data_IF_840039452668
#
_entry.id   IF_840039452668
#
_cell.length_a   1.000
_cell.length_b   1.000
_cell.length_c   1.000
_cell.angle_alpha   90.00
_cell.angle_beta   90.00
_cell.angle_gamma   90.00
#
_symmetry.space_group_name_H-M   'P 1'
#
loop_
_entity.id
_entity.type
_entity.pdbx_description
1 polymer ?
#
# COMPACT_ATOMS: atom_id res chain seq x y z
N UNK A 1 32.03 2.58 -21.35
CA UNK A 1 31.67 3.78 -20.27
C UNK A 1 31.31 5.08 -20.63
N UNK A 2 29.68 5.58 -20.54
CA UNK A 2 29.61 6.82 -20.69
C UNK A 2 29.82 7.74 -19.69
N UNK A 3 30.55 9.05 -19.97
CA UNK A 3 31.24 9.95 -19.17
C UNK A 3 30.08 10.70 -18.81
N UNK A 4 29.87 10.35 -17.32
CA UNK A 4 28.74 10.99 -16.53
C UNK A 4 29.37 12.22 -16.28
N UNK A 5 29.52 13.39 -17.18
CA UNK A 5 29.99 14.82 -16.71
C UNK A 5 28.61 15.90 -15.98
N UNK A 6 28.96 16.17 -14.95
CA UNK A 6 28.12 16.94 -14.72
C UNK A 6 27.99 18.38 -15.11
N UNK A 7 27.41 19.55 -16.08
CA UNK A 7 26.92 20.75 -16.57
C UNK A 7 25.80 21.33 -15.97
N UNK A 8 25.93 22.78 -15.79
CA UNK A 8 24.81 23.40 -15.95
C UNK A 8 23.96 23.04 -17.20
N UNK A 9 22.57 22.79 -16.81
CA UNK A 9 21.88 22.92 -18.05
C UNK A 9 20.88 23.97 -18.18
N UNK A 10 20.37 24.48 -19.48
CA UNK A 10 19.89 25.58 -19.64
C UNK A 10 18.08 25.13 -18.98
N UNK A 11 17.15 26.44 -18.82
CA UNK A 11 16.08 25.95 -18.49
C UNK A 11 15.21 25.26 -19.37
N UNK A 12 15.14 25.33 -21.09
CA UNK A 12 15.17 24.51 -22.09
C UNK A 12 15.04 23.21 -22.08
N UNK A 13 16.31 22.88 -21.75
CA UNK A 13 17.19 21.86 -21.71
C UNK A 13 16.38 20.92 -20.13
N UNK A 14 16.50 22.05 -18.83
CA UNK A 14 15.56 20.69 -17.99
C UNK A 14 13.99 21.14 -18.44
N UNK A 15 13.29 21.52 -19.24
CA UNK A 15 12.06 21.87 -20.03
C UNK A 15 11.62 20.17 -20.69
N UNK A 16 12.58 19.66 -21.47
CA UNK A 16 13.00 19.06 -22.16
C UNK A 16 13.06 17.53 -22.22
N UNK A 17 13.68 17.43 -20.90
CA UNK A 17 13.97 16.46 -19.64
C UNK A 17 13.24 15.96 -18.77
N UNK A 18 12.59 17.19 -18.19
CA UNK A 18 11.12 16.94 -17.00
C UNK A 18 9.57 17.18 -17.77
N UNK A 19 9.48 17.08 -18.90
CA UNK A 19 8.67 16.98 -20.00
C UNK A 19 7.41 18.37 -19.93
N UNK A 20 8.04 19.17 -19.18
CA UNK A 20 7.39 20.28 -18.46
C UNK A 20 6.97 20.50 -17.25
N UNK A 21 7.37 19.45 -16.13
CA UNK A 21 6.69 19.36 -15.01
C UNK A 21 7.80 19.79 -14.33
N UNK A 22 7.90 21.22 -13.24
CA UNK A 22 8.60 21.27 -12.56
C UNK A 22 9.13 20.64 -11.05
N UNK A 23 9.59 21.06 -10.38
CA UNK A 23 10.28 20.16 -9.66
C UNK A 23 9.13 20.07 -7.97
N UNK A 24 8.78 21.40 -8.32
CA UNK A 24 7.44 21.64 -6.95
C UNK A 24 6.57 21.12 -7.44
N UNK A 25 6.23 21.28 -8.58
CA UNK A 25 4.82 19.87 -9.06
C UNK A 25 4.97 18.79 -8.84
N UNK A 26 5.90 18.16 -9.07
CA UNK A 26 6.03 16.71 -9.21
C UNK A 26 6.87 16.40 -7.47
N UNK A 27 6.63 17.47 -6.92
CA UNK A 27 7.05 16.73 -5.06
C UNK A 27 5.48 17.09 -4.40
N UNK A 28 4.48 17.90 -5.54
CA UNK A 28 3.08 17.86 -4.58
C UNK A 28 2.06 17.32 -4.94
N UNK A 29 2.69 16.31 -6.30
CA UNK A 29 2.42 15.34 -6.63
C UNK A 29 2.41 14.09 -6.25
N UNK A 30 3.57 13.97 -5.89
CA UNK A 30 4.36 12.77 -5.02
C UNK A 30 3.79 12.89 -3.66
N UNK A 31 3.62 14.09 -2.72
CA UNK A 31 2.40 14.07 -1.56
C UNK A 31 1.21 13.19 -1.80
N UNK A 32 0.35 13.90 -2.62
CA UNK A 32 -0.59 13.37 -2.48
C UNK A 32 -0.70 12.16 -3.14
N UNK A 33 -0.50 11.49 -3.59
CA UNK A 33 -0.21 10.44 -3.75
C UNK A 33 -0.21 9.47 -2.89
N UNK A 34 0.83 9.32 -2.37
CA UNK A 34 1.48 9.15 -1.17
C UNK A 34 0.22 9.02 0.06
N UNK A 35 -0.15 10.62 0.54
CA UNK A 35 -1.58 10.75 1.25
C UNK A 35 -2.60 9.48 0.57
N UNK A 36 -3.09 9.23 -0.16
CA UNK A 36 -3.94 8.50 -1.38
C UNK A 36 -3.75 6.75 -0.70
N UNK A 37 -2.04 6.82 -1.22
CA UNK A 37 -1.66 5.08 -0.91
C UNK A 37 -2.27 4.63 0.65
N UNK A 38 -0.87 5.59 1.41
CA UNK A 38 -0.73 5.54 2.86
C UNK A 38 -2.68 5.17 3.17
N UNK A 39 -3.51 6.25 3.06
CA UNK A 39 -4.84 5.73 3.15
C UNK A 39 -5.56 5.02 2.94
N UNK A 40 -5.37 4.25 1.79
CA UNK A 40 -5.72 2.65 1.27
C UNK A 40 -5.19 1.65 1.15
N UNK A 41 -3.88 1.54 1.65
CA UNK A 41 -3.72 0.79 2.75
C UNK A 41 -3.75 0.10 4.37
N UNK A 42 -4.28 1.50 5.10
CA UNK A 42 -4.92 1.72 6.07
C UNK A 42 -6.18 0.87 6.15
N UNK A 43 -6.95 1.32 4.90
CA UNK A 43 -7.98 0.51 4.80
C UNK A 43 -8.46 -0.42 4.48
N UNK A 44 -7.37 -0.91 4.06
CA UNK A 44 -7.26 -2.73 3.71
C UNK A 44 -6.64 -3.32 4.94
N UNK A 45 -5.68 -2.77 5.53
CA UNK A 45 -5.26 -3.49 7.32
C UNK A 45 -6.60 -3.25 8.12
N UNK A 46 -7.29 -2.33 8.02
CA UNK A 46 -8.68 -1.96 9.19
C UNK A 46 -9.63 -3.18 8.75
N UNK A 47 -9.57 -3.31 7.24
CA UNK A 47 -11.04 -4.39 7.33
C UNK A 47 -10.66 -5.75 7.22
N UNK A 48 -9.42 -6.26 6.90
CA UNK A 48 -8.75 -7.34 6.92
C UNK A 48 -8.61 -8.00 8.34
N UNK A 49 -8.29 -7.20 9.45
CA UNK A 49 -8.79 -6.88 10.80
C UNK A 49 -10.48 -6.87 10.93
N UNK A 50 -10.98 -6.19 10.74
CA UNK A 50 -12.09 -6.13 11.09
C UNK A 50 -13.48 -7.50 10.79
N UNK A 51 -12.98 -8.27 9.44
CA UNK A 51 -13.34 -8.99 9.33
C UNK A 51 -12.68 -10.27 10.08
N UNK A 52 -11.39 -10.47 10.19
CA UNK A 52 -11.38 -11.71 11.45
C UNK A 52 -11.88 -11.21 12.51
N UNK A 53 -11.90 -10.60 13.14
CA UNK A 53 -12.81 -9.62 14.15
C UNK A 53 -14.39 -10.28 14.25
N UNK A 54 -14.94 -9.92 13.43
CA UNK A 54 -16.33 -10.46 12.67
C UNK A 54 -16.52 -11.79 12.50
N UNK A 55 -15.43 -12.47 11.98
CA UNK A 55 -15.38 -13.95 11.65
C UNK A 55 -14.80 -14.83 11.75
N UNK A 56 -14.61 -15.23 13.32
CA UNK A 56 -13.37 -15.87 13.88
C UNK A 56 -13.38 -17.53 14.12
N UNK A 57 -14.78 -17.82 13.61
CA UNK A 57 -15.14 -19.39 12.99
C UNK A 57 -14.59 -19.69 11.67
N UNK A 58 -15.24 -18.49 10.73
CA UNK A 58 -14.42 -18.93 9.30
C UNK A 58 -12.67 -18.83 9.23
N UNK A 59 -12.09 -18.11 10.14
CA UNK A 59 -10.46 -18.33 10.98
C UNK A 59 -10.48 -19.51 10.84
N UNK A 60 -11.14 -19.85 11.98
CA UNK A 60 -10.63 -20.76 12.58
C UNK A 60 -10.53 -22.67 11.52
N UNK A 61 -11.50 -22.05 10.88
CA UNK A 61 -11.80 -23.44 9.95
C UNK A 61 -11.19 -23.19 8.81
N UNK A 62 -10.72 -22.18 8.18
CA UNK A 62 -9.42 -21.69 7.02
C UNK A 62 -8.01 -21.80 7.62
N UNK A 63 -7.94 -22.12 8.56
CA UNK A 63 -6.48 -22.19 9.76
C UNK A 63 -6.52 -23.73 10.23
N UNK A 64 -7.50 -24.38 9.88
CA UNK A 64 -7.71 -26.10 9.92
C UNK A 64 -7.42 -25.83 11.72
N UNK A 65 -7.69 -25.28 12.48
CA UNK A 65 -7.78 -25.30 13.81
C UNK A 65 -9.53 -25.94 14.13
N UNK A 66 -10.19 -26.02 13.91
CA UNK A 66 -11.50 -26.99 13.86
C UNK A 66 -11.26 -28.23 14.26
N UNK A 67 -10.37 -28.72 13.77
CA UNK A 67 -10.09 -30.40 14.01
C UNK A 67 -8.67 -30.28 14.52
N UNK A 68 -8.03 -29.01 15.78
CA UNK A 68 -6.98 -29.54 16.69
C UNK A 68 -7.24 -29.30 17.73
N UNK A 69 -8.31 -28.51 18.29
CA UNK A 69 -8.74 -28.32 19.47
C UNK A 69 -9.53 -29.19 20.38
N UNK A 70 -8.97 -30.31 21.33
CA UNK A 70 -9.61 -31.10 21.93
C UNK A 70 -10.79 -30.67 22.91
N UNK A 71 -12.23 -30.69 22.13
CA UNK A 71 -13.57 -30.15 22.88
C UNK A 71 -14.75 -30.02 21.61
N UNK A 72 -13.81 -29.61 20.29
CA UNK A 72 -15.24 -29.24 19.43
C UNK A 72 -15.50 -28.20 19.27
N UNK A 73 -16.07 -26.85 18.96
CA UNK A 73 -16.83 -26.21 19.06
C UNK A 73 -18.38 -26.66 19.62
N UNK A 74 -19.00 -25.67 20.74
CA UNK A 74 -20.31 -26.41 21.01
C UNK A 74 -20.99 -25.64 19.82
N UNK A 75 -21.97 -26.83 19.27
CA UNK A 75 -22.99 -26.66 18.88
C UNK A 75 -23.73 -25.58 18.69
N UNK A 76 -23.88 -24.60 18.69
CA UNK A 76 -24.91 -23.56 19.10
C UNK A 76 -26.71 -23.48 18.31
N UNK A 77 -27.16 -23.14 19.38
CA UNK A 77 -28.55 -23.76 18.38
C UNK A 77 -29.31 -23.06 17.04
#
# INVERSE_FOLDING_TARGET
MSDSTIRPMTLDEIDVVSGGISYDQAYQDFQEGGQQLGAGAGKLVASAWTGIALTPALIADSLGLSTSLPGGLPDLP
#
